data_IF_011312465307
#
_entry.id   IF_011312465307
#
_cell.length_a   1.000
_cell.length_b   1.000
_cell.length_c   1.000
_cell.angle_alpha   90.00
_cell.angle_beta   90.00
_cell.angle_gamma   90.00
#
_symmetry.space_group_name_H-M   'P 1'
#
loop_
_entity.id
_entity.type
_entity.pdbx_description
1 polymer ?
#
# COMPACT_ATOMS: atom_id res chain seq x y z
N UNK A 1 -1.16 3.69 -41.24
CA UNK A 1 -1.81 4.74 -39.97
C UNK A 1 -3.17 3.91 -39.96
N UNK A 2 -3.66 3.45 -39.04
CA UNK A 2 -4.92 2.81 -38.92
C UNK A 2 -6.11 3.86 -38.84
N UNK A 3 -7.39 3.72 -39.55
CA UNK A 3 -8.10 4.62 -39.54
C UNK A 3 -8.95 4.60 -38.37
N UNK A 4 -9.42 6.33 -37.85
CA UNK A 4 -10.11 6.30 -36.60
C UNK A 4 -11.17 5.67 -36.15
N UNK A 5 -12.31 5.40 -37.31
CA UNK A 5 -13.21 4.36 -37.37
C UNK A 5 -13.06 3.26 -36.72
N UNK A 6 -11.87 2.44 -36.84
CA UNK A 6 -11.73 0.95 -36.57
C UNK A 6 -11.30 0.98 -35.44
N UNK A 7 -10.72 2.16 -34.85
CA UNK A 7 -10.19 2.34 -33.92
C UNK A 7 -11.27 2.11 -32.30
N UNK A 8 -12.24 3.35 -33.30
CA UNK A 8 -13.53 3.46 -32.10
C UNK A 8 -14.02 2.20 -31.62
N UNK A 9 -14.43 0.90 -33.28
CA UNK A 9 -14.92 0.13 -32.94
C UNK A 9 -13.91 -0.70 -32.00
N UNK A 10 -12.74 -1.06 -32.29
CA UNK A 10 -12.19 -1.81 -31.60
C UNK A 10 -11.76 -1.27 -30.03
N UNK A 11 -12.08 -0.17 -29.68
CA UNK A 11 -11.55 0.39 -28.33
C UNK A 11 -12.48 1.22 -27.76
N UNK A 12 -13.48 1.34 -28.38
CA UNK A 12 -14.69 2.19 -28.00
C UNK A 12 -14.32 3.52 -27.42
N UNK A 13 -14.20 4.55 -26.22
CA UNK A 13 -14.31 5.62 -25.83
C UNK A 13 -13.29 5.68 -25.53
N UNK A 14 -11.83 4.29 -24.99
CA UNK A 14 -10.80 4.66 -25.08
C UNK A 14 -9.54 4.73 -26.58
N UNK A 15 -10.45 5.00 -27.17
CA UNK A 15 -9.81 5.41 -28.62
C UNK A 15 -9.55 6.82 -28.84
N UNK A 16 -10.36 7.17 -28.08
CA UNK A 16 -10.45 9.32 -28.01
C UNK A 16 -9.17 9.10 -26.67
N UNK A 17 -8.81 8.35 -25.68
CA UNK A 17 -6.98 8.95 -25.31
C UNK A 17 -6.10 8.61 -26.69
N UNK A 18 -6.44 7.32 -27.33
CA UNK A 18 -5.09 6.87 -28.10
C UNK A 18 -5.43 8.42 -29.49
N UNK A 19 -6.42 8.45 -29.93
CA UNK A 19 -6.46 9.48 -31.06
C UNK A 19 -6.17 10.97 -30.52
N UNK A 20 -6.55 11.06 -29.21
CA UNK A 20 -6.29 12.53 -28.48
C UNK A 20 -5.24 12.06 -27.95
N UNK A 21 -4.02 11.46 -27.85
CA UNK A 21 -2.48 11.46 -27.56
C UNK A 21 -1.88 13.03 -28.11
N UNK A 22 -2.15 13.79 -27.38
CA UNK A 22 -1.36 15.14 -27.41
C UNK A 22 0.02 14.90 -28.11
N UNK A 23 -0.18 16.45 -28.83
CA UNK A 23 1.43 16.90 -29.59
C UNK A 23 2.77 16.91 -28.30
N UNK A 24 2.94 15.47 -27.32
CA UNK A 24 3.81 15.62 -26.59
C UNK A 24 5.09 14.67 -27.07
N UNK A 25 6.25 15.70 -26.91
CA UNK A 25 7.68 15.30 -26.86
C UNK A 25 8.55 14.70 -26.03
N UNK A 26 8.56 14.18 -26.15
CA UNK A 26 9.02 12.99 -25.44
C UNK A 26 10.98 13.28 -24.93
N UNK A 27 11.44 13.92 -26.07
CA UNK A 27 12.56 14.33 -26.37
C UNK A 27 12.78 15.97 -25.66
N UNK A 28 11.60 16.65 -25.92
CA UNK A 28 11.54 18.05 -24.87
C UNK A 28 11.76 17.53 -23.58
N UNK A 29 10.57 16.73 -22.96
CA UNK A 29 10.69 16.17 -21.54
C UNK A 29 12.05 16.17 -21.07
N UNK A 30 12.77 15.16 -21.54
CA UNK A 30 14.20 14.98 -21.10
C UNK A 30 15.13 15.92 -21.03
N UNK A 31 15.08 16.71 -22.37
CA UNK A 31 15.99 18.39 -22.52
C UNK A 31 15.79 19.19 -21.34
N UNK A 32 14.55 19.01 -20.15
CA UNK A 32 14.18 19.52 -19.23
C UNK A 32 14.68 19.23 -17.82
N UNK A 33 15.83 17.77 -17.95
CA UNK A 33 15.80 16.89 -17.00
C UNK A 33 15.56 16.09 -16.46
N UNK A 34 14.01 15.76 -17.13
CA UNK A 34 13.10 14.62 -16.13
C UNK A 34 13.59 13.36 -17.00
N UNK A 35 13.86 12.27 -15.63
CA UNK A 35 14.30 11.01 -16.17
C UNK A 35 12.89 10.05 -16.42
N UNK A 36 12.57 9.65 -17.34
CA UNK A 36 11.62 8.93 -17.28
C UNK A 36 12.52 7.32 -16.54
N UNK A 37 11.58 7.09 -15.60
CA UNK A 37 11.31 5.56 -15.15
C UNK A 37 12.02 4.70 -15.73
N UNK A 38 10.62 4.30 -17.20
CA UNK A 38 11.04 3.47 -18.28
C UNK A 38 11.20 3.91 -19.59
N UNK A 39 12.50 3.89 -20.26
CA UNK A 39 12.56 4.96 -21.14
C UNK A 39 12.86 4.38 -22.09
N UNK A 40 11.46 3.16 -22.72
CA UNK A 40 11.30 2.59 -23.71
C UNK A 40 10.20 1.78 -23.26
N UNK A 41 8.64 1.28 -23.97
CA UNK A 41 7.61 1.18 -23.68
C UNK A 41 8.18 -0.75 -23.71
N UNK A 42 9.26 -1.41 -24.16
CA UNK A 42 9.65 -2.86 -23.64
C UNK A 42 10.22 -2.90 -22.54
N UNK A 43 10.62 -1.98 -22.08
CA UNK A 43 10.97 -2.01 -20.20
C UNK A 43 10.16 -1.78 -19.46
N UNK A 44 8.91 -0.37 -19.69
CA UNK A 44 7.66 -0.83 -19.18
C UNK A 44 6.77 -1.94 -19.30
N UNK A 45 6.94 -3.04 -20.16
CA UNK A 45 6.02 -3.72 -20.45
C UNK A 45 6.69 -4.87 -19.57
N UNK A 46 7.98 -5.11 -20.07
CA UNK A 46 8.56 -6.18 -19.24
C UNK A 46 8.39 -5.94 -17.97
N UNK A 47 8.32 -4.91 -16.85
CA UNK A 47 8.08 -4.60 -15.45
C UNK A 47 6.60 -4.94 -15.26
N UNK A 48 5.70 -4.57 -15.98
CA UNK A 48 4.43 -4.57 -15.69
C UNK A 48 4.05 -6.35 -15.93
N UNK A 49 4.64 -7.00 -16.98
CA UNK A 49 4.83 -8.08 -17.79
C UNK A 49 5.12 -9.25 -16.56
N UNK A 50 6.69 -9.24 -16.34
CA UNK A 50 7.35 -10.09 -14.94
C UNK A 50 6.97 -9.50 -13.80
N UNK A 51 6.58 -8.71 -13.13
CA UNK A 51 6.06 -8.57 -11.93
C UNK A 51 4.86 -8.94 -11.83
N UNK A 52 4.19 -10.37 -10.80
CA UNK A 52 3.27 -10.65 -11.20
C UNK A 52 2.41 -9.59 -9.87
N UNK A 53 2.82 -8.90 -8.95
CA UNK A 53 2.50 -8.79 -7.84
C UNK A 53 3.28 -7.28 -7.20
N UNK A 54 2.87 -5.78 -7.44
CA UNK A 54 3.05 -4.68 -6.63
C UNK A 54 3.56 -4.86 -5.86
N UNK A 55 4.42 -4.27 -5.21
CA UNK A 55 5.61 -3.86 -3.78
C UNK A 55 5.41 -2.85 -2.94
N UNK A 56 5.19 -2.60 -2.05
CA UNK A 56 5.11 -1.15 -0.78
C UNK A 56 6.47 -1.77 0.27
N UNK A 57 7.07 -1.31 0.71
CA UNK A 57 7.81 -1.38 1.21
C UNK A 57 8.06 0.07 2.12
N UNK A 58 8.31 0.33 3.76
CA UNK A 58 8.53 1.21 4.09
C UNK A 58 9.27 0.77 5.39
N UNK A 59 10.15 1.86 5.64
CA UNK A 59 11.08 1.78 7.27
C UNK A 59 10.94 2.51 8.02
N UNK A 60 10.66 2.28 9.24
CA UNK A 60 10.18 3.29 10.92
C UNK A 60 11.30 2.90 12.03
N UNK A 61 12.10 3.63 12.45
CA UNK A 61 12.50 3.23 13.59
C UNK A 61 12.17 4.04 14.71
N UNK A 62 12.03 3.39 15.85
CA UNK A 62 11.94 4.11 17.53
C UNK A 62 13.03 3.82 18.12
N UNK A 63 13.06 4.43 19.24
CA UNK A 63 14.14 4.32 20.32
C UNK A 63 13.27 3.73 22.04
N UNK A 64 12.65 2.54 21.02
CA UNK A 64 11.53 1.89 21.82
C UNK A 64 12.09 0.67 22.01
N UNK A 65 11.83 0.06 23.16
CA UNK A 65 11.91 -1.96 23.03
C UNK A 65 11.37 -2.39 22.20
N UNK A 66 11.42 -3.67 21.61
CA UNK A 66 11.02 -4.07 20.96
C UNK A 66 9.40 -4.91 21.07
N UNK A 67 9.39 -5.12 22.64
CA UNK A 67 8.24 -5.67 23.06
C UNK A 67 7.37 -4.66 22.89
N UNK A 68 7.75 -3.53 23.51
CA UNK A 68 6.70 -2.14 23.50
C UNK A 68 6.28 -1.60 22.17
N UNK A 69 6.65 -1.77 21.41
CA UNK A 69 6.30 -1.28 19.66
C UNK A 69 5.24 -2.68 19.45
N UNK A 70 5.94 -4.27 19.52
CA UNK A 70 5.02 -5.35 19.09
C UNK A 70 3.61 -5.34 19.67
N UNK A 71 3.72 -5.12 21.41
CA UNK A 71 2.38 -4.96 21.71
C UNK A 71 1.44 -3.64 20.98
N UNK A 72 1.24 -2.25 20.65
CA UNK A 72 1.23 -1.56 19.98
C UNK A 72 0.18 -2.38 18.69
N UNK A 73 1.15 -2.83 18.05
CA UNK A 73 1.09 -3.39 16.97
C UNK A 73 -0.06 -4.67 16.40
N UNK A 74 0.27 -5.17 17.63
CA UNK A 74 -0.65 -6.93 18.33
C UNK A 74 -2.60 -6.22 17.84
N UNK A 75 -2.21 -5.14 18.67
CA UNK A 75 -3.64 -4.50 19.23
C UNK A 75 -4.54 -4.10 17.85
N UNK A 76 -5.80 -4.80 17.52
CA UNK A 76 -6.57 -4.05 15.88
C UNK A 76 -6.81 -2.73 16.52
N UNK A 77 -6.96 -2.35 17.48
CA UNK A 77 -7.93 -1.45 17.93
C UNK A 77 -6.84 0.23 17.52
N UNK A 78 -5.56 -0.16 17.73
CA UNK A 78 -5.01 0.87 17.52
C UNK A 78 -4.35 1.05 16.15
N UNK A 79 -4.77 -0.04 15.21
CA UNK A 79 -4.80 0.35 13.69
C UNK A 79 -5.61 1.42 13.06
N UNK A 80 -6.59 1.98 14.07
CA UNK A 80 -8.24 2.79 13.95
C UNK A 80 -7.20 4.24 14.12
N UNK A 81 -5.81 4.36 15.31
CA UNK A 81 -5.55 5.41 15.90
C UNK A 81 -4.10 5.76 14.30
N UNK A 82 -3.52 4.57 13.80
CA UNK A 82 -2.62 5.38 13.01
C UNK A 82 -3.11 5.44 11.55
N UNK A 83 -4.50 5.37 11.08
CA UNK A 83 -5.08 4.85 10.22
C UNK A 83 -5.48 6.72 9.40
N UNK A 84 -5.53 7.70 8.17
CA UNK A 84 -6.27 8.76 8.48
C UNK A 84 -7.10 8.58 8.43
N UNK A 85 -7.92 9.93 9.07
CA UNK A 85 -9.40 10.25 9.28
C UNK A 85 -10.09 10.28 7.87
N UNK A 86 -9.88 10.59 6.77
CA UNK A 86 -10.56 10.35 5.57
C UNK A 86 -10.69 8.83 5.41
N UNK A 87 -9.59 7.96 5.62
CA UNK A 87 -10.75 6.47 5.68
C UNK A 87 -11.67 5.88 6.22
N UNK A 88 -11.81 6.59 7.55
CA UNK A 88 -13.00 6.14 8.37
C UNK A 88 -13.20 5.23 8.75
N UNK A 89 -11.37 4.62 9.12
CA UNK A 89 -11.67 3.19 9.63
C UNK A 89 -12.03 2.48 10.72
N UNK A 90 -12.58 1.98 10.82
CA UNK A 90 -13.33 0.78 11.83
C UNK A 90 -12.79 -0.77 11.63
N UNK A 91 -12.67 -1.04 12.98
CA UNK A 91 -12.66 -2.18 13.22
C UNK A 91 -13.77 -2.64 13.45
N UNK A 92 -14.32 -4.24 13.17
CA UNK A 92 -15.82 -4.25 13.62
C UNK A 92 -15.77 -5.21 14.53
N UNK A 93 -15.27 -6.61 14.36
CA UNK A 93 -15.00 -7.56 14.68
C UNK A 93 -13.68 -8.09 14.70
N UNK A 94 -13.46 -9.34 15.50
CA UNK A 94 -12.23 -10.46 15.40
C UNK A 94 -12.86 -11.78 15.97
N UNK A 95 -12.61 -12.46 14.46
CA UNK A 95 -12.37 -14.17 15.36
C UNK A 95 -11.87 -14.49 16.83
N UNK A 96 -10.70 -14.10 17.75
CA UNK A 96 -10.46 -15.02 18.64
C UNK A 96 -9.77 -13.88 19.56
N UNK A 97 -10.08 -13.88 20.80
CA UNK A 97 -10.30 -12.42 22.38
C UNK A 97 -8.66 -12.00 21.64
N UNK A 98 -7.49 -12.98 21.35
CA UNK A 98 -6.18 -12.34 21.05
C UNK A 98 -5.45 -12.68 19.44
N UNK A 99 -4.91 -12.08 18.84
CA UNK A 99 -4.34 -12.13 17.43
C UNK A 99 -3.30 -13.46 17.48
N UNK A 100 -3.57 -14.41 16.53
CA UNK A 100 -2.76 -14.48 16.44
C UNK A 100 -2.93 -15.24 15.22
N UNK A 101 -2.42 -16.78 14.37
CA UNK A 101 -2.16 -17.49 13.36
C UNK A 101 -3.65 -17.85 13.01
N UNK A 102 -4.55 -17.62 12.06
CA UNK A 102 -5.45 -18.16 11.60
C UNK A 102 -7.02 -16.63 12.32
N UNK A 103 -6.17 -15.85 12.91
CA UNK A 103 -7.33 -14.45 13.68
C UNK A 103 -8.05 -13.96 12.04
N UNK A 104 -9.59 -13.77 12.03
CA UNK A 104 -9.97 -13.02 11.06
C UNK A 104 -10.46 -11.75 11.82
N UNK A 105 -10.14 -10.69 11.08
CA UNK A 105 -10.42 -9.18 11.63
C UNK A 105 -11.29 -8.74 10.45
N UNK A 106 -12.59 -8.21 10.53
CA UNK A 106 -12.97 -7.09 9.41
C UNK A 106 -13.31 -5.91 9.84
N UNK A 107 -13.38 -5.38 8.68
CA UNK A 107 -13.21 -3.64 8.95
C UNK A 107 -14.28 -3.12 8.00
N UNK A 108 -14.23 -2.01 8.39
CA UNK A 108 -14.83 -1.12 7.23
C UNK A 108 -14.32 0.07 7.29
N UNK A 109 -14.06 1.34 5.75
CA UNK A 109 -13.46 2.11 5.86
C UNK A 109 -14.08 2.79 4.39
N UNK A 110 -13.58 3.91 4.09
CA UNK A 110 -14.24 4.59 2.71
C UNK A 110 -12.43 5.16 1.80
N UNK A 111 -12.62 4.01 0.78
CA UNK A 111 -11.61 4.42 -0.31
C UNK A 111 -12.31 5.83 -1.46
N UNK A 112 -11.67 6.78 -1.35
CA UNK A 112 -12.06 7.79 -2.03
C UNK A 112 -13.69 8.01 -2.03
N UNK A 113 -14.26 8.35 -0.65
CA UNK A 113 -15.59 8.66 -0.10
C UNK A 113 -16.49 6.91 -0.63
N UNK A 114 -16.10 5.49 -1.26
CA UNK A 114 -16.47 4.85 -1.38
C UNK A 114 -16.68 4.13 -0.04
N UNK A 115 -17.60 3.43 0.40
CA UNK A 115 -17.35 2.67 1.39
C UNK A 115 -16.67 1.03 1.33
N UNK A 116 -16.19 0.83 1.84
CA UNK A 116 -15.81 -1.02 1.33
C UNK A 116 -15.89 -1.40 2.49
N UNK A 117 -16.29 -2.71 2.69
CA UNK A 117 -15.84 -3.80 3.92
C UNK A 117 -14.76 -4.40 3.20
N UNK A 118 -14.02 -4.91 4.74
CA UNK A 118 -12.89 -5.55 4.31
C UNK A 118 -12.77 -6.59 5.27
N UNK A 119 -12.29 -7.61 5.10
CA UNK A 119 -11.97 -9.01 6.11
C UNK A 119 -10.06 -9.33 5.83
N UNK A 120 -9.58 -9.53 6.70
CA UNK A 120 -8.09 -10.12 7.13
C UNK A 120 -8.36 -10.84 7.44
N UNK A 121 -6.86 -11.91 7.05
CA UNK A 121 -6.80 -13.09 7.88
C UNK A 121 -5.17 -13.31 8.51
N UNK A 122 -4.77 -13.21 9.65
CA UNK A 122 -3.31 -13.39 10.14
C UNK A 122 -2.82 -14.92 9.65
N UNK A 123 -2.00 -14.78 8.79
CA UNK A 123 -1.55 -16.03 8.17
C UNK A 123 0.12 -16.60 8.36
N UNK A 124 1.25 -15.51 9.24
CA UNK A 124 2.14 -15.59 9.97
C UNK A 124 2.33 -14.95 11.03
N UNK A 125 2.81 -15.69 12.24
CA UNK A 125 2.68 -14.87 13.75
C UNK A 125 4.02 -15.42 14.82
N UNK A 126 4.85 -14.69 15.03
CA UNK A 126 6.16 -14.79 15.51
C UNK A 126 5.80 -13.39 16.32
N UNK A 127 5.77 -13.76 17.67
CA UNK A 127 5.92 -12.49 18.36
C UNK A 127 7.06 -11.39 18.94
N UNK A 128 7.40 -10.77 18.94
CA UNK A 128 8.08 -9.83 18.85
C UNK A 128 9.49 -9.91 17.39
N UNK A 129 8.75 -10.22 16.39
CA UNK A 129 9.98 -10.51 15.43
C UNK A 129 8.88 -10.21 14.03
N UNK A 130 7.56 -10.88 13.61
CA UNK A 130 7.05 -10.77 12.53
C UNK A 130 5.57 -11.46 12.97
N UNK A 131 4.52 -10.46 11.70
CA UNK A 131 3.10 -10.92 11.57
C UNK A 131 2.83 -10.49 10.33
N UNK A 132 2.15 -11.40 9.84
CA UNK A 132 1.60 -11.41 8.04
C UNK A 132 -0.31 -11.30 8.36
N UNK A 133 -0.62 -10.68 7.48
CA UNK A 133 -2.35 -10.83 7.00
C UNK A 133 -2.37 -10.84 5.79
N UNK A 134 -3.52 -11.52 5.38
CA UNK A 134 -4.07 -11.57 3.72
C UNK A 134 -5.12 -10.88 3.92
N UNK A 135 -5.65 -10.29 2.73
CA UNK A 135 -7.11 -10.06 2.75
C UNK A 135 -7.53 -11.66 2.30
N UNK A 136 -8.83 -11.32 2.97
CA UNK A 136 -9.88 -12.89 2.05
C UNK A 136 -10.78 -11.80 1.73
N UNK A 137 -11.73 -10.76 1.97
CA UNK A 137 -12.46 -9.71 1.36
C UNK A 137 -12.11 -9.11 1.18
N UNK A 138 -12.15 -8.12 0.13
CA UNK A 138 -11.78 -6.27 0.16
C UNK A 138 -11.76 -6.01 -1.78
N UNK A 139 -11.10 -4.79 -1.98
CA UNK A 139 -11.12 -4.32 -2.99
C UNK A 139 -9.88 -5.09 -4.25
N UNK A 140 -9.06 -5.20 -3.54
CA UNK A 140 -7.48 -5.75 -3.91
C UNK A 140 -7.82 -7.32 -4.39
N UNK A 141 -7.37 -7.68 -5.26
CA UNK A 141 -6.77 -9.07 -6.15
C UNK A 141 -6.30 -10.14 -4.86
N UNK A 142 -5.55 -9.36 -5.01
CA UNK A 142 -4.18 -9.75 -3.65
C UNK A 142 -3.75 -9.10 -2.98
N UNK A 143 -3.87 -9.08 -1.67
CA UNK A 143 -2.98 -8.17 -0.45
C UNK A 143 -2.24 -9.02 0.52
N UNK A 144 -1.53 -8.90 0.83
CA UNK A 144 -0.72 -9.34 1.58
C UNK A 144 0.15 -8.40 2.47
N UNK A 145 0.50 -8.19 3.53
CA UNK A 145 1.30 -6.78 4.57
C UNK A 145 1.56 -7.67 5.76
N UNK A 146 3.38 -7.88 5.36
CA UNK A 146 4.53 -8.12 6.69
C UNK A 146 4.33 -7.22 7.42
N UNK A 147 4.42 -7.18 8.64
CA UNK A 147 5.20 -6.40 9.61
C UNK A 147 6.40 -6.93 10.39
N UNK A 148 7.60 -6.38 10.24
CA UNK A 148 8.80 -7.14 10.78
C UNK A 148 9.03 -6.00 11.83
N UNK A 149 10.02 -6.60 12.84
CA UNK A 149 10.25 -6.12 14.23
C UNK A 149 11.85 -6.86 14.22
N UNK A 150 13.11 -5.60 14.24
CA UNK A 150 14.25 -6.04 14.74
C UNK A 150 14.67 -4.35 15.38
N UNK A 151 15.35 -5.46 16.64
CA UNK A 151 15.78 -4.44 17.47
C UNK A 151 17.41 -4.09 16.31
N UNK A 152 17.86 -2.93 16.48
CA UNK A 152 18.77 -1.84 16.09
C UNK A 152 18.88 -0.67 16.74
N UNK A 153 20.37 -0.47 16.87
CA UNK A 153 20.48 1.00 17.45
C UNK A 153 20.13 1.44 18.80
N UNK A 154 20.20 0.57 19.41
CA UNK A 154 19.36 0.79 20.82
C UNK A 154 17.90 0.89 20.71
N UNK A 155 17.43 0.54 19.52
CA UNK A 155 15.87 0.67 19.32
C UNK A 155 15.04 -0.52 18.38
N UNK A 156 14.25 0.27 18.20
CA UNK A 156 13.11 -0.81 17.20
C UNK A 156 13.01 -0.66 15.69
N UNK A 157 13.54 -1.11 14.73
CA UNK A 157 13.59 -0.93 13.50
C UNK A 157 12.38 -1.88 13.03
N UNK A 158 10.98 -0.39 12.46
CA UNK A 158 10.06 -1.56 12.07
C UNK A 158 10.15 -1.78 10.25
N UNK A 159 9.55 -2.63 9.61
CA UNK A 159 9.24 -2.71 8.08
C UNK A 159 8.10 -3.13 7.84
N UNK A 160 7.63 -2.67 7.61
CA UNK A 160 6.03 -2.69 6.45
C UNK A 160 6.30 -2.72 4.84
N UNK A 161 6.02 -4.34 4.68
CA UNK A 161 6.05 -4.52 3.40
C UNK A 161 4.64 -5.26 2.91
N UNK A 162 3.73 -4.71 2.11
CA UNK A 162 3.03 -4.38 1.26
C UNK A 162 3.41 -5.21 -0.19
N UNK A 163 2.68 -6.21 -0.31
CA UNK A 163 2.94 -7.38 -2.15
C UNK A 163 0.67 -7.34 -1.99
N UNK A 164 0.55 -5.93 -3.34
CA UNK A 164 -0.82 -6.19 -4.08
C UNK A 164 -1.12 -6.37 -5.21
N UNK A 165 -2.46 -6.77 -5.38
CA UNK A 165 -2.47 -7.08 -7.08
C UNK A 165 -3.79 -6.36 -7.30
N UNK A 166 -4.13 -5.08 -8.15
CA UNK A 166 -5.08 -4.60 -8.56
C UNK A 166 -6.38 -5.68 -9.28
N UNK A 167 -7.98 -5.43 -9.18
CA UNK A 167 -8.93 -6.26 -10.04
C UNK A 167 -8.44 -5.62 -11.18
N UNK A 168 -8.77 -6.75 -12.23
CA UNK A 168 -8.98 -6.15 -13.89
C UNK A 168 -7.39 -6.50 -14.43
N UNK A 169 -6.24 -6.69 -13.78
CA UNK A 169 -4.76 -7.10 -14.35
C UNK A 169 -3.92 -5.74 -15.06
N UNK A 170 -3.29 -5.89 -16.09
CA UNK A 170 -2.51 -5.12 -16.56
C UNK A 170 -3.06 -3.49 -16.37
N UNK A 171 -4.66 -3.07 -16.61
CA UNK A 171 -5.12 -2.05 -17.34
C UNK A 171 -5.49 -1.38 -15.90
N UNK A 172 -5.55 -1.99 -14.72
CA UNK A 172 -6.12 -1.51 -13.64
C UNK A 172 -4.43 -1.30 -12.52
N UNK A 173 -3.48 -2.17 -12.95
CA UNK A 173 -2.29 -1.73 -12.76
C UNK A 173 -1.74 -0.59 -13.73
N UNK A 174 -1.65 -0.50 -14.21
CA UNK A 174 -1.41 1.12 -15.09
C UNK A 174 -2.40 2.32 -15.08
N UNK A 175 -3.72 1.97 -14.84
CA UNK A 175 -4.32 3.14 -14.72
C UNK A 175 -4.76 3.68 -12.98
N UNK A 176 -4.52 2.78 -12.20
CA UNK A 176 -4.79 3.13 -10.50
C UNK A 176 -3.69 2.41 -9.87
N UNK A 177 -3.00 2.11 -10.87
CA UNK A 177 -1.64 1.24 -9.78
C UNK A 177 -0.96 2.63 -9.16
N UNK A 178 -0.38 3.89 -10.35
CA UNK A 178 -0.36 5.20 -9.50
C UNK A 178 -0.66 5.24 -8.34
N UNK A 179 -2.21 5.52 -8.54
CA UNK A 179 -2.89 6.32 -6.99
C UNK A 179 -2.50 5.27 -5.79
N UNK A 180 -3.07 4.13 -6.13
CA UNK A 180 -2.92 3.04 -4.84
C UNK A 180 -1.70 3.48 -4.47
N UNK A 181 -0.17 3.68 -5.05
CA UNK A 181 0.89 3.45 -4.85
C UNK A 181 0.83 4.76 -3.77
N UNK A 182 0.09 5.97 -4.23
CA UNK A 182 0.43 7.03 -3.42
C UNK A 182 -0.40 7.10 -2.35
N UNK A 183 -1.78 6.69 -2.54
CA UNK A 183 -2.41 5.99 -1.55
C UNK A 183 -1.64 5.55 -0.10
N UNK A 184 -1.18 4.70 -0.58
CA UNK A 184 0.04 3.52 0.49
C UNK A 184 0.64 4.68 1.01
N UNK A 185 1.56 5.58 -0.03
CA UNK A 185 2.69 6.39 0.73
C UNK A 185 2.07 7.46 1.71
N UNK A 186 0.83 8.13 1.57
CA UNK A 186 0.30 8.69 2.50
C UNK A 186 -0.23 8.51 3.67
N UNK A 187 -1.05 7.11 3.71
CA UNK A 187 -1.43 6.27 4.81
C UNK A 187 -0.18 5.92 5.60
N UNK A 188 0.84 5.27 4.92
CA UNK A 188 1.98 5.17 5.80
C UNK A 188 3.21 6.27 6.34
N UNK A 189 3.43 7.46 5.58
CA UNK A 189 3.27 8.33 6.00
C UNK A 189 3.02 9.20 7.36
N UNK A 190 1.39 9.17 7.36
CA UNK A 190 0.74 9.23 8.76
C UNK A 190 0.57 8.25 9.49
N UNK A 191 0.87 7.10 9.05
CA UNK A 191 0.95 5.94 10.44
C UNK A 191 2.27 6.89 10.69
N UNK A 192 3.79 6.98 10.05
CA UNK A 192 4.92 7.31 10.99
C UNK A 192 4.75 8.47 11.68
N UNK A 193 3.91 9.54 11.41
CA UNK A 193 3.99 10.42 12.24
C UNK A 193 3.09 10.15 13.57
N UNK A 194 1.77 10.03 13.02
CA UNK A 194 0.96 9.55 14.13
C UNK A 194 1.46 8.48 15.07
N UNK A 195 2.30 7.39 15.02
CA UNK A 195 3.01 6.65 15.63
C UNK A 195 4.29 7.34 16.35
N UNK A 196 4.89 8.13 15.76
CA UNK A 196 6.07 9.32 16.50
C UNK A 196 5.32 9.93 17.56
N UNK A 197 4.01 10.37 17.32
CA UNK A 197 3.16 11.29 18.39
C UNK A 197 2.52 10.75 19.60
N UNK A 198 2.34 9.29 19.23
CA UNK A 198 1.80 8.60 20.29
C UNK A 198 2.59 8.26 21.42
N UNK A 199 4.00 7.84 20.40
CA UNK A 199 5.18 7.59 21.85
C UNK A 199 6.30 8.80 22.54
N UNK A 200 6.05 9.78 22.01
CA UNK A 200 6.51 11.11 21.92
C UNK A 200 7.06 11.27 23.63
N UNK A 201 6.45 11.41 24.68
CA UNK A 201 6.47 11.48 26.16
C UNK A 201 7.50 10.09 26.59
N UNK A 202 7.78 9.13 25.84
CA UNK A 202 7.99 7.81 26.12
C UNK A 202 9.76 7.83 25.28
N UNK A 203 9.92 8.60 24.51
CA UNK A 203 11.27 8.37 23.55
C UNK A 203 11.71 9.41 24.53
N UNK A 204 13.62 8.86 24.89
CA UNK A 204 14.18 9.55 26.03
C UNK A 204 14.37 11.21 25.04
N UNK A 205 14.28 11.84 25.76
CA UNK A 205 14.71 13.72 25.38
C UNK A 205 16.19 13.22 25.22
N UNK A 206 16.75 13.72 23.95
CA UNK A 206 18.29 13.60 23.39
C UNK A 206 18.55 14.70 24.09
N UNK A 207 19.34 14.43 25.36
CA UNK A 207 20.31 15.26 26.00
C UNK A 207 21.23 15.27 24.90
#
# INVERSE_FOLDING_TARGET
>A
PVPEFVLKIILGEMSDLLLGSLKVSSTKIIETGFNFKYPNLSSALSDICNNPVNEFIIEHWLPLPIDKIFSFFKEPKNLEKITPGYLNFKVLNQSSPEINEGTKINYRLKFHGIPIWWQSKIIDWEPNRKFSDTQTHGPYKHWYHTHEFKEKDGGTLIRDHVKYKLPFGIPGDCLAGSWVQKDLENIFDFRKKKIQEIFEDQIPSSN
#
